data_IF_142172069174
#
_entry.id   IF_142172069174
#
_cell.length_a   1.000
_cell.length_b   1.000
_cell.length_c   1.000
_cell.angle_alpha   90.00
_cell.angle_beta   90.00
_cell.angle_gamma   90.00
#
_symmetry.space_group_name_H-M   'P 1'
#
loop_
_entity.id
_entity.type
_entity.pdbx_description
1 polymer ?
#
# COMPACT_ATOMS: atom_id res chain seq x y z
N UNK A 1 12.52 20.08 -51.63
CA UNK A 1 12.05 17.81 -51.98
C UNK A 1 11.45 17.89 -50.93
N UNK A 2 9.88 18.36 -50.93
CA UNK A 2 9.14 17.17 -51.76
C UNK A 2 9.26 15.75 -50.70
N UNK A 3 7.63 15.64 -50.10
CA UNK A 3 6.85 14.91 -50.37
C UNK A 3 6.60 13.32 -49.76
N UNK A 4 6.24 12.34 -49.09
CA UNK A 4 4.81 11.88 -49.09
C UNK A 4 4.62 11.47 -47.77
N UNK A 5 3.68 11.47 -46.96
CA UNK A 5 2.15 11.04 -47.30
C UNK A 5 2.15 10.10 -47.67
N UNK A 6 1.64 8.99 -46.45
CA UNK A 6 0.63 7.66 -47.32
C UNK A 6 -0.51 7.60 -46.45
N UNK A 7 -1.63 7.89 -46.97
CA UNK A 7 -2.63 7.33 -46.54
C UNK A 7 -3.22 5.94 -47.79
N UNK A 8 -3.41 4.93 -47.03
CA UNK A 8 -3.92 3.85 -47.81
C UNK A 8 -5.43 3.23 -46.99
N UNK A 9 -6.43 4.28 -47.34
CA UNK A 9 -7.75 3.42 -46.91
C UNK A 9 -8.10 2.62 -48.37
N UNK A 10 -8.23 1.50 -48.64
CA UNK A 10 -8.97 0.70 -49.54
C UNK A 10 -10.61 0.18 -49.62
N UNK A 11 -11.24 0.51 -49.97
CA UNK A 11 -12.82 0.27 -49.78
C UNK A 11 -13.00 -0.56 -51.47
N UNK A 12 -14.34 -1.44 -51.16
CA UNK A 12 -14.48 -2.26 -52.07
C UNK A 12 -15.32 -3.61 -52.06
N UNK A 13 -16.61 -4.02 -51.65
CA UNK A 13 -17.68 -3.46 -51.91
C UNK A 13 -18.32 -4.87 -52.87
N UNK A 14 -18.64 -6.05 -52.71
CA UNK A 14 -19.65 -7.33 -53.37
C UNK A 14 -20.27 -7.90 -52.36
N UNK A 15 -21.62 -8.19 -52.03
CA UNK A 15 -23.01 -7.86 -52.69
C UNK A 15 -24.06 -9.08 -52.25
N UNK A 16 -25.25 -8.85 -52.24
CA UNK A 16 -26.61 -9.64 -52.20
C UNK A 16 -27.11 -10.79 -51.10
N UNK A 17 -27.68 -9.69 -50.36
CA UNK A 17 -28.90 -10.35 -50.09
C UNK A 17 -29.46 -11.91 -49.36
N UNK A 18 -30.49 -11.49 -48.79
CA UNK A 18 -31.41 -12.98 -48.16
C UNK A 18 -32.76 -13.70 -48.73
N UNK A 19 -33.65 -14.51 -48.17
CA UNK A 19 -34.02 -14.28 -46.68
C UNK A 19 -34.41 -15.67 -46.37
N UNK A 20 -35.31 -16.28 -45.20
CA UNK A 20 -36.86 -16.48 -44.61
C UNK A 20 -36.67 -17.12 -43.00
N UNK A 21 -37.84 -16.52 -42.40
CA UNK A 21 -38.66 -17.27 -41.29
C UNK A 21 -39.15 -18.31 -41.12
N UNK A 22 -40.00 -18.92 -40.39
CA UNK A 22 -40.41 -18.73 -39.24
C UNK A 22 -41.06 -20.10 -38.76
N UNK A 23 -41.48 -19.80 -37.20
CA UNK A 23 -42.62 -19.47 -36.67
C UNK A 23 -42.81 -19.86 -35.45
N UNK A 24 -43.27 -18.87 -34.49
CA UNK A 24 -44.51 -18.67 -33.71
C UNK A 24 -45.63 -19.04 -32.92
N UNK A 25 -45.42 -18.21 -31.39
CA UNK A 25 -46.59 -18.66 -31.04
C UNK A 25 -46.65 -18.25 -29.64
N UNK A 26 -47.49 -17.22 -28.85
CA UNK A 26 -48.14 -16.15 -29.14
C UNK A 26 -47.69 -15.38 -27.59
N UNK A 27 -48.55 -13.99 -27.67
CA UNK A 27 -48.72 -13.17 -26.49
C UNK A 27 -50.19 -13.49 -25.24
N UNK A 28 -50.61 -12.83 -24.49
CA UNK A 28 -50.28 -11.37 -24.57
C UNK A 28 -50.17 -10.78 -23.43
N UNK A 29 -50.17 -8.93 -23.34
CA UNK A 29 -49.96 -8.36 -22.58
C UNK A 29 -51.48 -7.81 -22.03
N UNK A 30 -51.44 -7.35 -20.62
CA UNK A 30 -52.61 -6.23 -19.75
C UNK A 30 -51.42 -5.21 -18.98
N UNK A 31 -51.51 -3.98 -19.70
CA UNK A 31 -51.58 -3.00 -18.85
C UNK A 31 -51.65 -2.77 -17.54
N UNK A 32 -51.39 -1.82 -16.80
CA UNK A 32 -51.46 -0.96 -15.77
C UNK A 32 -50.85 0.32 -14.91
N UNK A 33 -50.51 1.17 -15.03
CA UNK A 33 -49.68 2.11 -14.62
C UNK A 33 -50.65 2.46 -12.99
N UNK A 34 -50.09 2.68 -11.83
CA UNK A 34 -50.70 3.66 -10.78
C UNK A 34 -49.52 3.71 -10.03
N UNK A 35 -49.19 5.52 -10.04
CA UNK A 35 -48.53 5.98 -9.08
C UNK A 35 -49.53 6.36 -7.61
N UNK A 36 -48.47 6.35 -6.52
CA UNK A 36 -48.59 6.65 -4.84
C UNK A 36 -47.15 6.62 -3.74
N UNK A 37 -47.26 7.60 -3.22
CA UNK A 37 -46.25 7.68 -1.81
C UNK A 37 -46.75 7.41 -0.65
N UNK A 38 -45.96 7.29 0.09
CA UNK A 38 -45.41 6.94 1.71
C UNK A 38 -45.93 5.99 1.89
N UNK A 39 -45.78 5.38 3.30
CA UNK A 39 -44.80 5.81 4.39
C UNK A 39 -44.96 4.66 5.65
N UNK A 40 -43.42 4.91 6.21
CA UNK A 40 -43.12 4.16 7.45
C UNK A 40 -43.49 2.68 8.26
N UNK A 41 -42.17 2.47 8.17
CA UNK A 41 -41.23 2.55 9.98
C UNK A 41 -41.96 1.34 10.57
N UNK A 42 -40.83 0.36 10.99
CA UNK A 42 -39.75 0.42 12.36
C UNK A 42 -38.71 -0.86 12.42
N UNK A 43 -37.43 -0.58 12.90
CA UNK A 43 -36.61 -1.77 13.30
C UNK A 43 -35.69 -0.44 14.06
N UNK A 44 -35.88 0.06 14.89
CA UNK A 44 -34.35 0.52 15.90
C UNK A 44 -33.95 -0.91 16.82
N UNK A 45 -32.70 -1.19 16.89
CA UNK A 45 -32.25 -1.51 18.00
C UNK A 45 -31.70 -0.87 18.69
N UNK A 46 -31.33 -0.37 19.78
CA UNK A 46 -30.25 0.50 20.80
C UNK A 46 -28.86 -0.47 20.69
N UNK A 47 -27.66 -0.09 20.27
CA UNK A 47 -27.13 -0.74 21.66
C UNK A 47 -25.67 0.47 21.58
N UNK A 48 -25.42 0.48 22.93
CA UNK A 48 -24.95 1.57 23.54
C UNK A 48 -23.59 2.17 23.56
N UNK A 49 -22.96 3.41 23.02
CA UNK A 49 -21.81 3.78 23.01
C UNK A 49 -20.78 3.68 24.30
N UNK A 50 -19.85 2.68 24.13
CA UNK A 50 -18.39 3.35 24.73
C UNK A 50 -17.38 4.18 24.09
N UNK A 51 -17.36 5.25 25.12
CA UNK A 51 -16.29 5.42 24.05
C UNK A 51 -14.76 5.66 24.17
N UNK A 52 -14.30 4.69 22.68
CA UNK A 52 -12.99 4.19 22.49
C UNK A 52 -12.64 6.06 21.59
N UNK A 53 -12.42 6.56 22.56
CA UNK A 53 -11.16 8.10 21.81
C UNK A 53 -10.11 7.50 20.82
N UNK A 54 -10.39 7.52 19.71
CA UNK A 54 -9.28 7.24 18.38
C UNK A 54 -8.01 8.01 18.71
N UNK A 55 -7.27 7.09 18.55
CA UNK A 55 -5.39 7.97 18.83
C UNK A 55 -5.26 9.02 18.11
N UNK A 56 -6.30 9.05 16.89
CA UNK A 56 -5.62 9.39 15.56
C UNK A 56 -6.64 11.09 15.34
N UNK A 57 -7.30 11.40 16.34
CA UNK A 57 -8.19 12.63 16.42
C UNK A 57 -7.39 13.61 17.11
N UNK A 58 -6.61 14.29 16.49
CA UNK A 58 -5.76 15.21 16.98
C UNK A 58 -6.35 16.69 16.21
N UNK A 59 -6.96 17.25 16.69
CA UNK A 59 -7.06 18.66 16.67
C UNK A 59 -7.35 19.41 15.59
N UNK A 60 -8.45 19.99 15.78
CA UNK A 60 -8.89 21.74 14.55
C UNK A 60 -8.03 21.88 14.02
N UNK A 61 -7.69 22.01 12.83
CA UNK A 61 -6.56 23.23 12.15
C UNK A 61 -5.21 22.40 12.55
N UNK A 62 -4.59 21.04 11.87
CA UNK A 62 -3.44 20.53 11.28
C UNK A 62 -2.65 21.49 10.28
N UNK A 63 -2.03 22.86 10.68
CA UNK A 63 -1.11 23.28 9.86
C UNK A 63 0.21 22.72 11.15
N UNK A 64 1.00 21.93 10.22
CA UNK A 64 1.79 21.48 10.25
C UNK A 64 2.82 22.42 10.13
N UNK A 65 3.57 22.73 11.45
CA UNK A 65 4.23 23.64 11.11
C UNK A 65 5.95 23.63 10.88
N UNK A 66 6.86 24.15 9.93
CA UNK A 66 7.72 23.93 10.05
C UNK A 66 8.84 22.76 11.24
N UNK A 67 8.69 23.39 12.18
CA UNK A 67 9.44 22.28 13.45
C UNK A 67 9.09 21.35 13.13
N UNK A 68 7.86 20.88 12.73
CA UNK A 68 7.46 19.28 12.36
C UNK A 68 8.08 18.27 11.83
N UNK A 69 7.68 18.94 10.52
CA UNK A 69 9.00 18.42 9.40
C UNK A 69 10.54 18.37 9.98
N UNK A 70 10.94 19.00 10.77
CA UNK A 70 12.92 19.15 11.14
C UNK A 70 12.63 17.94 11.92
N UNK A 71 11.42 17.68 13.08
CA UNK A 71 11.56 16.86 14.48
C UNK A 71 11.21 15.36 13.50
N UNK A 72 10.04 15.24 12.48
CA UNK A 72 10.33 14.19 12.05
C UNK A 72 11.33 13.96 11.48
N UNK A 73 11.99 14.51 10.73
CA UNK A 73 13.08 14.39 9.46
C UNK A 73 14.39 13.66 10.58
N UNK A 74 14.42 14.91 11.83
CA UNK A 74 15.06 13.63 12.87
C UNK A 74 15.06 12.40 13.15
N UNK A 75 14.07 12.37 13.62
CA UNK A 75 13.03 11.18 14.36
C UNK A 75 13.29 9.90 13.31
N UNK A 76 12.88 9.84 12.45
CA UNK A 76 12.96 8.61 10.59
C UNK A 76 14.80 8.95 10.46
N UNK A 77 15.57 10.02 10.98
CA UNK A 77 16.80 10.03 10.14
C UNK A 77 17.80 9.82 11.06
N UNK A 78 17.54 9.40 12.53
CA UNK A 78 18.52 9.07 13.37
C UNK A 78 17.60 7.76 14.23
N UNK A 79 16.64 6.81 13.50
CA UNK A 79 16.41 5.82 13.79
C UNK A 79 17.05 4.51 14.29
N UNK A 80 16.86 3.72 14.70
CA UNK A 80 18.01 2.75 14.98
C UNK A 80 16.61 1.19 15.51
N UNK A 81 17.14 0.31 14.86
CA UNK A 81 16.33 -0.86 15.55
C UNK A 81 16.13 -1.06 16.70
N UNK A 82 15.07 -1.39 17.66
CA UNK A 82 15.40 -1.54 19.08
C UNK A 82 15.78 -2.72 18.95
N UNK A 83 16.69 -3.78 18.67
CA UNK A 83 17.01 -4.60 18.36
C UNK A 83 18.68 -4.90 17.84
N UNK A 84 19.55 -4.90 18.76
CA UNK A 84 21.15 -4.54 18.62
C UNK A 84 21.32 -5.79 17.13
N UNK A 85 20.70 -6.98 17.12
CA UNK A 85 21.50 -7.92 15.89
C UNK A 85 20.78 -7.27 14.74
N UNK A 86 19.79 -6.56 14.48
CA UNK A 86 19.31 -5.49 13.12
C UNK A 86 19.60 -4.49 13.04
N UNK A 87 20.73 -4.07 12.15
CA UNK A 87 20.81 -3.12 11.59
C UNK A 87 19.74 -1.97 11.10
N UNK A 88 18.71 -2.67 10.05
CA UNK A 88 18.13 -1.91 9.18
C UNK A 88 16.45 -2.36 9.47
N UNK A 89 15.52 -1.84 9.39
CA UNK A 89 14.11 -2.24 9.56
C UNK A 89 13.93 -2.32 7.95
N UNK A 90 13.62 -3.69 7.70
CA UNK A 90 13.12 -3.86 5.85
C UNK A 90 11.44 -3.55 6.35
N UNK A 91 10.95 -2.77 5.44
CA UNK A 91 9.11 -3.03 5.30
C UNK A 91 9.01 -3.58 3.67
N UNK A 92 7.63 -4.48 3.61
CA UNK A 92 7.53 -4.79 2.33
C UNK A 92 6.33 -3.84 2.11
N UNK A 93 6.42 -3.56 0.60
CA UNK A 93 5.18 -2.47 0.38
C UNK A 93 4.45 -4.24 -0.37
N UNK A 94 3.27 -3.64 -0.18
CA UNK A 94 2.61 -4.67 -1.00
C UNK A 94 1.18 -4.22 -1.43
N UNK A 95 0.67 -4.58 -2.52
CA UNK A 95 -0.42 -3.75 -3.34
C UNK A 95 -0.34 -3.99 -4.86
N UNK A 96 -1.76 -3.62 -5.05
CA UNK A 96 -2.21 -3.49 -6.67
C UNK A 96 -1.32 -2.97 -7.73
N UNK A 97 -1.10 -3.14 -8.73
CA UNK A 97 -0.06 -2.69 -9.70
C UNK A 97 -0.88 -1.36 -10.02
N UNK A 98 -0.09 -0.20 -9.91
CA UNK A 98 -0.23 1.12 -10.02
C UNK A 98 -1.23 1.70 -8.64
N UNK A 99 -0.83 1.24 -7.71
CA UNK A 99 -1.46 1.86 -6.00
C UNK A 99 -0.26 2.60 -5.70
N UNK A 100 0.62 2.95 -6.47
CA UNK A 100 1.44 4.02 -6.11
C UNK A 100 2.68 3.54 -4.99
N UNK A 101 3.36 2.28 -4.76
CA UNK A 101 4.12 1.68 -4.29
C UNK A 101 5.45 2.02 -4.29
N UNK A 102 5.66 2.00 -5.58
CA UNK A 102 6.93 2.80 -6.61
C UNK A 102 7.35 4.44 -6.16
N UNK A 103 6.21 4.91 -6.25
CA UNK A 103 5.77 7.05 -5.71
C UNK A 103 6.08 6.94 -4.50
N UNK A 104 5.81 6.12 -3.78
CA UNK A 104 5.65 6.53 -2.20
C UNK A 104 7.20 6.29 -1.79
N UNK A 105 7.92 5.10 -2.12
CA UNK A 105 8.98 5.14 -2.46
C UNK A 105 10.23 6.19 -2.70
N UNK A 106 9.77 6.58 -4.05
CA UNK A 106 10.44 7.92 -4.49
C UNK A 106 10.18 9.23 -4.27
N UNK A 107 8.91 9.14 -2.94
CA UNK A 107 8.66 10.48 -2.40
C UNK A 107 9.20 10.34 -1.38
N UNK A 108 9.20 9.73 -0.46
CA UNK A 108 10.13 9.16 1.18
C UNK A 108 11.59 10.18 0.66
N UNK A 109 11.94 8.84 -0.45
CA UNK A 109 13.86 9.41 -0.85
C UNK A 109 13.89 11.00 -1.18
N UNK A 110 12.59 11.70 -1.95
CA UNK A 110 13.09 12.87 -2.20
C UNK A 110 12.78 13.53 -1.33
N UNK A 111 11.98 13.76 0.18
CA UNK A 111 12.52 14.36 1.35
C UNK A 111 13.42 14.33 1.91
N UNK A 112 14.46 12.90 2.07
CA UNK A 112 15.83 12.82 2.55
C UNK A 112 16.56 13.43 1.91
N UNK A 113 16.42 13.71 0.54
CA UNK A 113 17.49 14.38 -0.55
C UNK A 113 17.35 15.93 -0.40
N UNK A 114 16.57 16.04 0.09
CA UNK A 114 15.62 17.45 -0.14
C UNK A 114 15.22 17.85 -1.64
N UNK A 115 15.19 16.64 -2.84
CA UNK A 115 14.96 17.27 -4.08
C UNK A 115 14.13 16.59 -4.33
N UNK A 116 13.14 16.73 -5.26
CA UNK A 116 12.65 15.30 -6.31
C UNK A 116 13.27 14.76 -7.17
N UNK A 117 13.48 13.33 -6.65
CA UNK A 117 14.45 12.48 -7.13
C UNK A 117 13.55 11.07 -7.84
N UNK A 118 13.20 10.98 -9.33
CA UNK A 118 12.63 9.73 -9.56
C UNK A 118 13.70 8.80 -9.70
N UNK A 119 14.04 8.02 -8.65
CA UNK A 119 15.08 6.91 -8.90
C UNK A 119 14.07 5.38 -8.84
N UNK A 120 13.25 5.10 -8.33
CA UNK A 120 11.94 3.88 -8.73
C UNK A 120 11.85 4.34 -9.89
N UNK A 121 11.48 3.50 -10.86
CA UNK A 121 11.06 3.48 -12.34
C UNK A 121 9.24 3.15 -12.12
N UNK A 122 9.03 4.54 -11.79
CA UNK A 122 7.63 5.19 -12.08
C UNK A 122 7.08 5.21 -13.21
N UNK A 123 6.46 4.52 -14.12
CA UNK A 123 5.46 4.48 -15.14
C UNK A 123 4.03 4.54 -15.26
N UNK A 124 3.33 4.66 -16.08
CA UNK A 124 2.13 4.78 -16.11
C UNK A 124 1.87 3.70 -17.63
N UNK A 125 2.01 2.29 -16.77
CA UNK A 125 1.59 1.11 -17.88
C UNK A 125 0.35 -0.12 -17.67
N UNK A 126 -0.10 -0.39 -18.45
CA UNK A 126 -1.18 -1.75 -17.90
C UNK A 126 -0.36 -2.94 -17.28
N UNK A 127 0.93 -2.99 -17.57
CA UNK A 127 1.39 -4.06 -16.91
C UNK A 127 2.56 -3.50 -15.71
N UNK A 128 3.21 -4.27 -14.83
CA UNK A 128 3.96 -4.08 -13.42
C UNK A 128 4.92 -3.82 -14.22
N UNK A 129 5.59 -2.55 -13.86
CA UNK A 129 7.16 -1.89 -13.83
C UNK A 129 8.08 -2.49 -13.20
N UNK A 130 7.69 -2.81 -11.95
CA UNK A 130 8.44 -3.62 -10.99
C UNK A 130 8.44 -4.94 -10.80
N UNK A 131 8.78 -5.94 -11.85
CA UNK A 131 9.21 -7.15 -12.28
C UNK A 131 10.03 -7.88 -11.12
N UNK A 132 10.82 -7.25 -10.26
CA UNK A 132 11.86 -7.44 -9.56
C UNK A 132 11.96 -7.15 -7.95
N UNK A 133 12.21 -7.93 -6.89
CA UNK A 133 12.37 -7.57 -5.49
C UNK A 133 13.33 -6.84 -5.69
N UNK A 134 13.12 -5.61 -4.83
CA UNK A 134 14.19 -4.39 -5.27
C UNK A 134 13.75 -3.75 -4.00
N UNK A 135 15.04 -3.64 -3.28
CA UNK A 135 15.40 -3.17 -1.69
C UNK A 135 16.00 -1.51 -1.51
N UNK A 136 15.40 -0.96 -1.60
CA UNK A 136 15.78 1.06 -0.96
C UNK A 136 16.45 1.35 -0.04
N UNK A 137 17.34 1.30 0.12
CA UNK A 137 17.45 1.90 1.47
C UNK A 137 17.23 3.57 1.40
N UNK A 138 16.69 4.37 2.48
CA UNK A 138 16.53 5.15 2.97
C UNK A 138 17.65 6.00 3.20
N UNK A 139 18.02 7.01 2.79
CA UNK A 139 19.69 7.26 3.42
C UNK A 139 19.25 9.05 4.08
N UNK A 140 19.87 9.57 5.14
CA UNK A 140 19.44 10.28 5.74
C UNK A 140 20.07 11.45 5.20
N UNK A 141 19.86 13.00 5.44
CA UNK A 141 20.36 13.99 4.83
C UNK A 141 22.25 14.15 4.66
N UNK A 142 22.49 14.71 3.72
CA UNK A 142 23.91 14.63 3.08
C UNK A 142 24.93 14.71 3.84
N UNK A 143 25.93 13.87 4.01
CA UNK A 143 26.66 13.92 5.45
C UNK A 143 26.53 13.38 6.57
N UNK A 144 25.11 12.41 6.88
CA UNK A 144 24.63 12.21 8.07
C UNK A 144 24.85 10.71 8.05
N UNK A 145 24.80 9.80 9.47
CA UNK A 145 24.53 8.52 9.20
C UNK A 145 23.47 8.14 8.32
N UNK A 146 24.08 6.87 7.05
CA UNK A 146 22.18 6.28 6.62
C UNK A 146 21.50 6.14 7.60
N UNK A 147 19.78 6.10 7.22
CA UNK A 147 18.92 6.25 7.81
C UNK A 147 18.67 4.09 7.81
N UNK A 148 18.59 3.66 9.25
CA UNK A 148 17.88 2.43 9.27
C UNK A 148 16.59 1.53 8.68
N UNK A 149 16.66 2.27 7.66
CA UNK A 149 15.09 2.03 6.83
C UNK A 149 15.48 1.28 5.48
N UNK A 150 15.25 0.31 5.40
CA UNK A 150 15.12 -0.18 3.70
C UNK A 150 13.37 -0.58 3.31
N UNK A 151 13.19 0.22 2.29
CA UNK A 151 11.69 -0.26 1.88
C UNK A 151 11.94 -1.10 0.34
N UNK A 152 11.40 -2.35 0.69
CA UNK A 152 11.19 -3.38 -0.01
C UNK A 152 10.14 -3.34 -0.98
N UNK A 153 10.21 -2.89 -2.12
CA UNK A 153 9.34 -2.76 -3.67
C UNK A 153 9.34 -4.04 -4.17
N UNK A 154 8.30 -4.57 -4.63
CA UNK A 154 7.71 -5.99 -5.47
C UNK A 154 6.70 -5.61 -6.84
N UNK A 155 6.50 -6.62 -7.18
CA UNK A 155 5.34 -6.51 -8.68
C UNK A 155 4.70 -6.47 -7.57
N UNK A 156 3.57 -5.81 -8.55
CA UNK A 156 1.86 -5.82 -8.30
C UNK A 156 1.00 -6.63 -7.95
N UNK A 157 0.31 -7.07 -6.73
CA UNK A 157 -1.08 -8.06 -6.76
C UNK A 157 -1.87 -7.74 -8.04
N UNK A 158 -2.36 -8.89 -8.64
CA UNK A 158 -3.09 -9.40 -9.71
C UNK A 158 -4.29 -9.60 -9.07
N UNK A 159 -5.76 -9.16 -9.65
CA UNK A 159 -6.81 -9.86 -9.65
C UNK A 159 -7.19 -11.23 -10.26
N UNK A 160 -5.92 -11.69 -10.73
CA UNK A 160 -6.18 -13.22 -11.36
C UNK A 160 -5.21 -13.81 -11.04
N UNK A 161 -5.40 -15.48 -10.76
CA UNK A 161 -4.35 -16.36 -10.26
C UNK A 161 -3.32 -16.27 -11.50
N UNK A 162 -3.23 -16.33 -12.41
CA UNK A 162 -2.11 -16.08 -13.85
C UNK A 162 -1.70 -14.74 -13.85
N UNK A 163 -1.80 -13.54 -13.08
CA UNK A 163 -1.72 -12.58 -13.31
C UNK A 163 -0.81 -11.56 -11.68
N UNK A 164 0.44 -12.16 -11.27
CA UNK A 164 1.26 -11.11 -10.33
C UNK A 164 2.15 -11.90 -9.55
N UNK A 165 2.02 -11.60 -8.14
CA UNK A 165 2.77 -12.47 -7.13
C UNK A 165 1.72 -13.75 -6.45
N UNK A 166 2.30 -14.87 -6.60
CA UNK A 166 1.51 -16.00 -5.79
C UNK A 166 1.62 -15.23 -3.94
N UNK A 167 0.31 -16.04 -3.43
CA UNK A 167 0.56 -16.31 -1.71
C UNK A 167 2.38 -16.78 -1.29
N UNK A 168 2.24 -17.66 -2.04
CA UNK A 168 3.91 -18.40 -1.49
C UNK A 168 4.90 -17.37 -1.71
N UNK A 169 5.24 -16.61 -3.16
CA UNK A 169 6.22 -16.20 -3.52
C UNK A 169 5.77 -14.29 -2.41
N UNK A 170 4.71 -14.32 -1.92
CA UNK A 170 4.59 -12.99 -0.48
C UNK A 170 5.47 -13.52 0.70
N UNK A 171 4.93 -14.71 1.17
CA UNK A 171 5.53 -15.11 2.38
C UNK A 171 6.61 -15.73 2.23
N UNK A 172 7.23 -16.26 1.05
CA UNK A 172 8.71 -16.30 0.88
C UNK A 172 10.29 -14.99 0.81
N UNK A 173 9.29 -14.15 0.40
CA UNK A 173 9.76 -13.05 0.68
C UNK A 173 9.86 -12.27 2.11
N UNK A 174 8.75 -12.30 2.95
CA UNK A 174 8.66 -11.86 4.15
C UNK A 174 9.06 -12.80 5.13
N UNK A 175 9.28 -13.94 4.76
CA UNK A 175 10.45 -14.97 5.58
C UNK A 175 11.59 -14.96 5.10
N UNK A 176 12.22 -13.72 4.12
CA UNK A 176 13.53 -13.37 3.83
C UNK A 176 14.51 -14.77 2.91
N UNK A 177 13.53 -15.56 2.48
CA UNK A 177 13.98 -16.93 1.83
C UNK A 177 14.59 -15.84 0.13
N UNK A 178 14.07 -14.99 -0.15
CA UNK A 178 14.21 -14.36 -1.33
C UNK A 178 15.07 -13.30 -1.80
N UNK A 179 16.28 -13.65 -2.73
CA UNK A 179 17.37 -12.64 -2.79
C UNK A 179 16.69 -11.33 -3.53
N UNK A 180 17.75 -10.69 -3.25
CA UNK A 180 17.48 -9.35 -3.83
C UNK A 180 17.67 -9.56 -5.48
N UNK A 181 16.96 -8.63 -5.97
CA UNK A 181 16.49 -8.39 -7.71
C UNK A 181 15.89 -9.99 -8.27
N UNK A 182 15.56 -10.70 -7.24
CA UNK A 182 15.07 -11.62 -8.02
C UNK A 182 13.59 -11.72 -8.85
N UNK A 183 13.48 -12.03 -10.00
CA UNK A 183 12.42 -11.82 -10.85
C UNK A 183 11.29 -12.74 -10.53
N UNK A 184 10.10 -12.53 -10.40
CA UNK A 184 8.98 -12.97 -9.93
C UNK A 184 8.17 -13.40 -11.35
N UNK A 185 7.63 -14.84 -11.49
CA UNK A 185 7.04 -15.41 -12.75
C UNK A 185 5.76 -16.01 -12.43
N UNK A 186 4.82 -16.04 -12.78
CA UNK A 186 3.67 -16.80 -12.51
C UNK A 186 4.16 -18.33 -12.30
N UNK A 187 4.36 -18.85 -13.63
CA UNK A 187 4.81 -20.24 -14.15
C UNK A 187 6.47 -21.21 -13.41
N UNK A 188 6.66 -20.13 -12.56
CA UNK A 188 7.88 -19.93 -11.46
C UNK A 188 7.64 -19.59 -10.06
N UNK A 189 7.15 -20.48 -9.33
CA UNK A 189 6.86 -19.79 -8.02
C UNK A 189 8.24 -19.56 -7.30
N UNK A 190 8.65 -19.19 -6.42
CA UNK A 190 9.73 -19.35 -5.84
C UNK A 190 9.55 -20.81 -4.57
N UNK A 191 10.88 -21.46 -4.96
CA UNK A 191 11.21 -22.97 -4.22
C UNK A 191 12.51 -22.90 -4.14
N UNK A 192 12.75 -23.86 -2.99
CA UNK A 192 14.33 -24.25 -2.66
C UNK A 192 15.55 -23.73 -3.69
N UNK A 193 15.18 -24.13 -4.73
CA UNK A 193 16.06 -24.22 -6.46
C UNK A 193 16.15 -23.17 -6.75
N UNK A 194 15.08 -22.33 -6.17
CA UNK A 194 15.57 -20.59 -7.15
C UNK A 194 16.85 -20.30 -6.49
N UNK A 195 17.32 -19.69 -8.11
CA UNK A 195 18.81 -18.96 -7.71
C UNK A 195 19.18 -18.37 -6.30
N UNK A 196 19.98 -18.06 -5.60
CA UNK A 196 20.13 -17.25 -4.61
C UNK A 196 19.28 -17.65 -3.34
N UNK A 197 18.18 -18.66 -3.33
CA UNK A 197 17.25 -18.87 -2.18
C UNK A 197 18.21 -19.09 -0.80
N UNK A 198 17.88 -17.97 0.22
CA UNK A 198 18.35 -18.44 1.42
C UNK A 198 17.74 -19.02 1.86
N UNK A 199 18.17 -20.54 2.56
CA UNK A 199 17.70 -21.59 2.84
C UNK A 199 17.67 -21.18 4.55
N UNK A 200 18.36 -20.20 4.94
CA UNK A 200 18.27 -20.26 6.60
C UNK A 200 18.02 -19.02 6.73
N UNK A 201 17.20 -17.77 6.38
CA UNK A 201 17.09 -16.67 7.17
C UNK A 201 17.29 -15.91 8.11
N UNK A 202 18.13 -15.11 8.79
CA UNK A 202 18.30 -14.66 9.90
C UNK A 202 17.50 -13.39 10.31
N UNK A 203 17.19 -12.95 11.37
CA UNK A 203 16.26 -11.83 11.28
C UNK A 203 16.56 -10.85 10.18
N UNK A 204 17.40 -10.28 10.12
CA UNK A 204 17.79 -8.92 9.24
C UNK A 204 17.68 -9.41 7.90
N UNK A 205 17.01 -10.54 7.50
CA UNK A 205 16.99 -11.24 6.16
C UNK A 205 15.55 -11.29 6.60
N UNK A 206 14.74 -10.82 7.25
CA UNK A 206 13.19 -10.73 7.34
C UNK A 206 12.17 -9.32 7.05
N UNK A 207 11.38 -9.51 6.93
CA UNK A 207 10.51 -8.19 6.50
C UNK A 207 9.85 -8.35 7.62
N UNK A 208 9.82 -6.94 8.61
CA UNK A 208 9.75 -6.43 9.85
C UNK A 208 8.28 -5.77 10.11
N UNK A 209 8.11 -5.17 8.85
CA UNK A 209 7.04 -4.69 8.97
C UNK A 209 6.13 -4.65 6.99
N UNK A 210 4.87 -5.03 7.21
CA UNK A 210 4.34 -4.89 6.17
C UNK A 210 3.40 -3.29 5.50
N UNK A 211 3.75 -2.34 4.83
CA UNK A 211 2.52 -1.87 4.64
C UNK A 211 1.71 -2.10 3.06
N UNK A 212 0.52 -2.14 3.73
CA UNK A 212 -0.39 -2.40 2.01
C UNK A 212 -0.92 -0.99 1.34
N UNK A 213 -0.82 -1.10 -0.04
CA UNK A 213 -0.95 0.38 -0.57
C UNK A 213 -2.01 0.61 -1.55
N UNK A 214 -3.19 0.90 -1.39
CA UNK A 214 -4.17 0.80 -1.60
C UNK A 214 -4.47 2.45 -2.38
N UNK A 215 -4.87 2.44 -3.81
CA UNK A 215 -5.11 3.61 -4.58
C UNK A 215 -6.83 4.26 -4.10
N UNK A 216 -6.70 5.58 -3.70
CA UNK A 216 -7.84 6.17 -3.23
C UNK A 216 -8.88 5.99 -4.18
N UNK A 217 -8.62 6.36 -5.60
CA UNK A 217 -9.33 6.96 -6.59
C UNK A 217 -9.57 5.28 -7.11
N UNK A 218 -9.16 4.40 -7.19
CA UNK A 218 -9.82 3.00 -7.75
C UNK A 218 -10.57 2.26 -6.43
N UNK A 219 -10.63 2.54 -4.81
CA UNK A 219 -10.96 1.64 -4.01
C UNK A 219 -11.92 0.87 -4.35
N UNK A 220 -13.16 1.63 -5.01
CA UNK A 220 -14.41 0.85 -5.42
C UNK A 220 -14.24 0.18 -6.48
N UNK A 221 -13.41 0.15 -7.67
CA UNK A 221 -12.97 -0.99 -8.62
C UNK A 221 -12.27 -2.33 -8.18
N UNK A 222 -11.80 -2.28 -7.38
CA UNK A 222 -11.09 -3.17 -6.76
C UNK A 222 -12.49 -4.82 -6.91
N UNK A 223 -11.72 -6.16 -6.85
CA UNK A 223 -12.39 -7.10 -7.47
C UNK A 223 -12.38 -7.79 -6.45
N UNK A 224 -13.62 -8.58 -5.82
CA UNK A 224 -13.73 -9.46 -4.73
C UNK A 224 -12.38 -10.67 -4.27
N UNK A 225 -12.06 -11.26 -5.46
CA UNK A 225 -10.49 -11.88 -5.74
C UNK A 225 -9.37 -11.04 -5.00
N UNK A 226 -9.33 -10.09 -5.15
CA UNK A 226 -8.35 -8.94 -4.68
C UNK A 226 -8.88 -9.14 -3.24
N UNK A 227 -10.03 -8.48 -2.65
CA UNK A 227 -9.87 -8.32 -1.48
C UNK A 227 -10.17 -9.61 -0.69
N UNK A 228 -10.24 -10.93 -0.88
CA UNK A 228 -9.93 -12.57 -0.57
C UNK A 228 -8.44 -12.67 -0.67
N UNK A 229 -7.76 -12.41 -1.61
CA UNK A 229 -6.13 -12.26 -1.69
C UNK A 229 -5.40 -11.62 -0.42
N UNK A 230 -5.92 -10.16 0.19
CA UNK A 230 -5.43 -9.04 1.13
C UNK A 230 -6.10 -9.93 2.44
N UNK A 231 -7.15 -10.05 2.37
CA UNK A 231 -7.44 -11.02 3.52
C UNK A 231 -6.99 -12.25 4.07
N UNK A 232 -6.08 -13.38 2.96
CA UNK A 232 -5.68 -14.17 3.46
C UNK A 232 -4.08 -13.74 3.82
N UNK A 233 -3.46 -12.80 2.71
CA UNK A 233 -2.23 -12.19 3.07
C UNK A 233 -1.88 -11.78 4.62
N UNK A 234 -2.94 -11.05 5.22
CA UNK A 234 -3.28 -10.28 6.27
C UNK A 234 -3.50 -11.51 7.63
N UNK A 235 -3.79 -12.29 7.27
CA UNK A 235 -4.08 -13.93 8.24
C UNK A 235 -2.82 -14.14 8.63
N UNK A 236 -1.96 -14.99 7.01
CA UNK A 236 -0.67 -15.30 7.34
C UNK A 236 0.56 -14.39 8.00
N UNK A 237 0.35 -12.84 7.89
CA UNK A 237 1.47 -11.95 8.16
C UNK A 237 1.49 -12.09 9.47
N UNK A 238 0.05 -11.74 10.20
CA UNK A 238 -0.19 -12.41 11.52
C UNK A 238 0.58 -13.24 12.04
N UNK A 239 0.01 -14.82 11.85
CA UNK A 239 0.68 -15.77 12.15
C UNK A 239 2.20 -15.54 12.15
N UNK A 240 2.91 -14.82 11.13
CA UNK A 240 4.24 -14.73 11.19
C UNK A 240 4.71 -13.80 12.20
N UNK A 241 3.83 -13.23 13.23
CA UNK A 241 4.22 -12.12 14.03
C UNK A 241 4.69 -10.95 13.35
N UNK A 242 4.04 -10.71 12.30
CA UNK A 242 4.62 -9.07 11.76
C UNK A 242 3.39 -8.34 11.69
N UNK A 243 3.90 -7.48 11.88
CA UNK A 243 2.94 -5.61 11.69
C UNK A 243 2.94 -5.50 10.93
N UNK A 244 1.32 -4.96 10.18
CA UNK A 244 0.95 -4.50 9.02
C UNK A 244 -0.07 -3.04 9.54
N UNK A 245 0.26 -2.36 7.99
CA UNK A 245 -0.25 -1.14 8.03
C UNK A 245 -0.77 -1.21 6.59
N UNK A 246 -2.17 0.08 6.34
CA UNK A 246 -2.29 0.39 5.17
C UNK A 246 -1.96 2.13 4.59
N UNK A 247 -1.36 1.87 3.65
CA UNK A 247 -1.25 3.43 2.64
C UNK A 247 -2.07 3.56 1.96
N UNK A 248 -3.08 4.75 2.01
CA UNK A 248 -4.14 5.56 1.28
C UNK A 248 -3.59 6.34 -0.02
N UNK A 249 -3.27 5.89 -0.94
CA UNK A 249 -2.41 6.83 -1.96
C UNK A 249 -3.22 7.56 -2.62
N UNK A 250 -3.00 8.62 -3.32
CA UNK A 250 -3.85 9.50 -4.47
C UNK A 250 -5.26 10.58 -3.69
N UNK A 251 -5.36 10.41 -2.53
CA UNK A 251 -6.13 11.18 -1.40
C UNK A 251 -6.23 12.49 -2.07
N UNK A 252 -5.59 12.79 -3.09
CA UNK A 252 -5.18 14.24 -3.79
C UNK A 252 -6.46 14.36 -5.71
N UNK A 253 -6.53 12.94 -5.63
CA UNK A 253 -7.76 13.20 -6.79
C UNK A 253 -8.70 12.78 -6.61
N UNK A 254 -9.28 12.30 -5.32
CA UNK A 254 -10.27 12.57 -4.54
C UNK A 254 -11.31 13.37 -4.32
N UNK A 255 -10.22 14.31 -3.44
CA UNK A 255 -11.02 15.16 -2.72
C UNK A 255 -9.59 17.06 -3.32
N UNK A 256 -10.93 17.46 -3.92
CA UNK A 256 -10.02 18.74 -3.90
C UNK A 256 -9.98 19.72 -3.62
N UNK A 257 -10.07 19.69 -2.38
CA UNK A 257 -10.15 20.42 -1.14
C UNK A 257 -8.16 19.70 -0.71
N UNK A 258 -8.08 18.63 -0.80
CA UNK A 258 -6.61 18.11 0.03
C UNK A 258 -6.03 18.10 -1.15
N UNK A 259 -6.09 18.14 -2.21
CA UNK A 259 -5.41 18.39 -3.81
C UNK A 259 -4.64 19.58 -3.25
N UNK A 260 -5.67 20.96 -3.04
CA UNK A 260 -5.31 22.41 -3.07
C UNK A 260 -4.52 22.74 -1.20
N UNK A 261 -4.87 21.99 -0.49
CA UNK A 261 -4.03 22.05 1.11
C UNK A 261 -4.43 20.60 1.55
N UNK A 262 -3.05 20.02 1.73
CA UNK A 262 -3.21 18.36 2.28
C UNK A 262 -2.99 18.48 3.79
N UNK A 263 -3.45 19.86 4.01
CA UNK A 263 -3.63 19.80 5.83
C UNK A 263 -4.79 19.34 5.91
N UNK A 264 -5.83 19.19 5.24
CA UNK A 264 -7.14 19.21 5.18
C UNK A 264 -7.67 17.42 5.19
N UNK A 265 -6.48 16.63 4.80
CA UNK A 265 -6.44 15.33 4.46
C UNK A 265 -7.51 14.49 5.45
N UNK A 266 -7.14 14.90 6.55
CA UNK A 266 -8.27 14.21 7.90
C UNK A 266 -8.89 14.99 7.87
N UNK A 267 -9.82 16.39 7.93
CA UNK A 267 -10.71 16.52 7.76
C UNK A 267 -11.57 16.33 6.24
N UNK A 268 -11.40 15.94 5.39
CA UNK A 268 -12.63 15.56 4.53
C UNK A 268 -13.46 14.72 4.67
N UNK A 269 -14.15 14.68 4.50
CA UNK A 269 -15.10 13.39 4.84
C UNK A 269 -14.78 12.42 3.63
N UNK A 270 -15.25 12.72 2.29
CA UNK A 270 -14.87 12.32 1.21
C UNK A 270 -13.39 10.97 1.60
N UNK A 271 -12.46 11.30 2.62
CA UNK A 271 -11.35 10.88 2.54
C UNK A 271 -11.87 9.94 3.88
N UNK A 272 -12.22 10.08 4.74
CA UNK A 272 -12.75 9.42 5.81
C UNK A 272 -13.54 8.01 5.52
N UNK A 273 -14.56 8.68 4.51
CA UNK A 273 -15.10 7.47 3.80
C UNK A 273 -14.30 6.73 3.31
N UNK A 274 -13.77 6.85 1.81
CA UNK A 274 -12.54 6.30 1.64
C UNK A 274 -11.39 4.85 2.52
N UNK A 275 -11.46 5.55 3.61
CA UNK A 275 -10.74 5.32 4.55
C UNK A 275 -11.54 3.89 5.19
N UNK A 276 -12.86 4.25 5.54
CA UNK A 276 -13.46 2.95 5.69
C UNK A 276 -13.78 1.90 4.61
N UNK A 277 -13.38 1.86 3.52
CA UNK A 277 -13.78 1.61 2.41
C UNK A 277 -12.57 0.45 2.36
N UNK A 278 -11.72 1.57 2.58
CA UNK A 278 -10.44 0.34 2.63
C UNK A 278 -10.28 -0.63 3.88
N UNK A 279 -10.57 0.05 4.58
CA UNK A 279 -10.63 -0.89 6.34
C UNK A 279 -11.48 -1.88 5.85
N UNK A 280 -12.64 -1.69 5.29
CA UNK A 280 -13.49 -3.17 4.69
C UNK A 280 -12.70 -4.04 3.63
N UNK A 281 -12.02 -3.37 2.90
CA UNK A 281 -11.45 -3.93 1.81
C UNK A 281 -10.09 -4.91 2.47
N UNK A 282 -9.43 -4.45 2.91
CA UNK A 282 -8.11 -5.06 3.79
C UNK A 282 -8.44 -5.59 5.14
N UNK A 283 -9.42 -5.52 5.74
CA UNK A 283 -9.98 -5.81 6.93
C UNK A 283 -9.68 -5.69 8.14
N UNK A 284 -8.76 -4.54 7.45
CA UNK A 284 -8.56 -3.47 8.88
C UNK A 284 -9.23 -2.44 9.62
N UNK A 285 -8.91 -2.05 10.80
CA UNK A 285 -9.53 -0.80 11.62
C UNK A 285 -9.33 0.31 11.07
N UNK A 286 -9.27 1.30 10.61
CA UNK A 286 -9.13 2.23 10.04
C UNK A 286 -8.24 3.41 11.15
N UNK A 287 -7.73 2.86 12.24
CA UNK A 287 -6.84 3.39 12.82
C UNK A 287 -5.70 2.87 12.48
N UNK A 288 -5.54 1.81 11.30
CA UNK A 288 -4.39 1.06 11.08
C UNK A 288 -3.85 1.81 9.39
N UNK A 289 -4.96 2.72 9.00
CA UNK A 289 -5.34 3.43 7.72
C UNK A 289 -4.69 4.66 7.63
N UNK A 290 -3.34 5.34 6.75
CA UNK A 290 -2.82 6.06 6.76
C UNK A 290 -2.65 7.28 5.28
N UNK A 291 -4.10 7.92 5.27
CA UNK A 291 -3.92 8.52 4.26
C UNK A 291 -2.18 9.39 3.55
N UNK A 292 -1.78 8.83 2.25
CA UNK A 292 -0.68 9.82 1.59
C UNK A 292 -0.70 10.24 0.21
N UNK A 293 0.01 11.77 0.45
CA UNK A 293 0.51 12.44 -0.80
C UNK A 293 1.39 11.85 -1.40
N UNK A 294 1.49 11.53 -2.61
CA UNK A 294 3.13 10.99 -3.00
C UNK A 294 3.98 12.35 -3.82
N UNK A 295 4.72 12.14 -4.28
CA UNK A 295 5.18 13.42 -5.12
C UNK A 295 4.94 12.55 -6.56
N UNK A 296 4.58 13.11 -7.69
CA UNK A 296 4.54 12.49 -8.89
C UNK A 296 4.44 13.46 -9.82
N UNK A 297 4.23 14.93 -10.08
CA UNK A 297 4.20 15.42 -11.03
C UNK A 297 4.83 17.13 -10.65
N UNK A 298 4.88 16.87 -8.91
CA UNK A 298 6.15 18.32 -8.87
C UNK A 298 7.16 18.03 -9.18
N UNK A 299 7.61 19.32 -9.26
CA UNK A 299 8.84 20.17 -9.55
C UNK A 299 9.59 20.09 -7.92
N UNK A 300 9.12 20.83 -7.33
CA UNK A 300 9.75 21.60 -5.40
C UNK A 300 8.88 20.68 -4.37
N UNK A 301 9.70 20.44 -2.95
CA UNK A 301 8.95 19.65 -2.43
C UNK A 301 8.00 20.84 -1.55
N UNK A 302 7.02 20.09 -0.81
CA UNK A 302 5.99 20.85 -0.17
C UNK A 302 6.20 20.38 1.33
N UNK A 303 5.96 21.12 2.24
CA UNK A 303 6.49 20.91 3.89
C UNK A 303 5.77 19.94 4.35
N UNK A 304 3.97 20.41 3.85
CA UNK A 304 3.02 19.68 4.52
C UNK A 304 2.96 18.30 3.74
N UNK A 305 3.39 18.28 2.77
CA UNK A 305 3.30 16.60 1.85
C UNK A 305 4.54 16.00 2.17
N UNK A 306 5.64 16.89 2.66
CA UNK A 306 6.82 15.99 3.56
C UNK A 306 6.09 15.36 4.96
N UNK A 307 5.34 16.31 5.26
CA UNK A 307 4.70 15.82 6.76
C UNK A 307 4.40 14.90 7.16
N UNK A 308 3.37 15.13 6.38
CA UNK A 308 2.06 13.85 5.49
C UNK A 308 3.38 12.16 5.54
N UNK A 309 4.07 12.39 4.72
CA UNK A 309 5.10 10.83 4.18
C UNK A 309 5.85 11.15 5.27
N UNK A 310 6.47 11.35 6.21
CA UNK A 310 7.37 11.20 7.28
C UNK A 310 6.52 10.64 8.51
N UNK A 311 5.25 11.00 8.64
CA UNK A 311 4.65 10.79 9.80
C UNK A 311 4.31 9.83 9.90
N UNK A 312 3.77 8.98 7.93
CA UNK A 312 3.33 7.61 7.23
C UNK A 312 5.02 6.49 8.06
N UNK A 313 5.86 7.73 7.52
CA UNK A 313 7.11 6.74 7.83
C UNK A 313 7.41 6.36 9.30
N UNK A 314 7.40 6.86 9.66
CA UNK A 314 7.67 7.16 11.44
C UNK A 314 6.76 6.11 11.98
N UNK A 315 5.39 5.88 11.51
CA UNK A 315 4.39 5.48 12.43
C UNK A 315 5.07 3.30 11.63
N UNK A 316 5.23 3.57 10.24
CA UNK A 316 5.59 2.22 9.72
C UNK A 316 6.78 1.81 10.93
N UNK A 317 7.68 2.84 11.25
CA UNK A 317 8.71 2.23 11.85
C UNK A 317 8.52 2.25 13.73
N UNK A 318 7.67 2.70 14.20
CA UNK A 318 6.66 2.28 15.07
C UNK A 318 6.49 0.82 15.66
N UNK A 319 5.91 -0.05 14.11
CA UNK A 319 5.33 -0.63 14.23
C UNK A 319 6.53 -2.24 13.71
N UNK A 320 7.67 -1.40 13.22
CA UNK A 320 8.72 -2.14 13.13
C UNK A 320 9.59 -2.63 14.59
N UNK A 321 9.33 -1.74 15.54
CA UNK A 321 9.74 -2.03 16.74
C UNK A 321 8.60 -2.91 17.10
N UNK A 322 8.09 -3.29 17.03
CA UNK A 322 7.04 -3.78 17.65
C UNK A 322 7.24 -5.43 17.27
N UNK A 323 7.08 -5.59 16.15
CA UNK A 323 7.59 -6.77 15.47
C UNK A 323 9.27 -7.11 16.22
N UNK A 324 9.98 -6.24 16.50
CA UNK A 324 11.35 -6.88 17.49
C UNK A 324 11.22 -7.13 18.78
N UNK A 325 10.27 -6.36 19.26
CA UNK A 325 10.08 -6.16 20.80
C UNK A 325 9.26 -7.77 21.17
N UNK A 326 8.46 -8.16 20.28
CA UNK A 326 8.12 -9.46 20.04
C UNK A 326 8.57 -10.98 19.87
N UNK A 327 9.49 -10.47 19.08
CA UNK A 327 10.94 -11.33 18.15
C UNK A 327 12.17 -11.17 19.10
N UNK A 328 11.96 -10.39 20.06
CA UNK A 328 13.49 -10.51 20.95
C UNK A 328 13.07 -11.32 22.16
N UNK A 329 13.67 -12.19 22.37
CA UNK A 329 13.52 -13.11 24.13
C UNK A 329 13.98 -11.85 24.84
N UNK A 330 12.81 -11.93 25.58
CA UNK A 330 13.53 -10.69 26.77
C UNK A 330 14.60 -11.24 26.97
N UNK A 331 15.79 -9.82 27.25
CA UNK A 331 16.49 -10.11 28.34
C UNK A 331 16.00 -9.46 29.23
N UNK A 332 15.65 -10.72 29.99
CA UNK A 332 15.31 -10.29 31.46
C UNK A 332 16.77 -10.86 32.37
N UNK A 333 17.34 -10.19 32.60
CA UNK A 333 18.68 -10.26 33.38
C UNK A 333 18.32 -11.16 34.10
N UNK A 334 18.11 -12.46 34.73
CA UNK A 334 18.58 -13.31 35.89
C UNK A 334 20.22 -13.10 35.58
N UNK A 335 20.60 -12.77 36.45
CA UNK A 335 21.87 -12.60 36.95
C UNK A 335 21.23 -13.47 38.47
N UNK A 336 21.48 -14.53 38.61
CA UNK A 336 21.07 -15.40 39.58
C UNK A 336 22.01 -15.60 40.20
N UNK A 337 23.31 -15.42 41.43
CA UNK A 337 24.01 -15.69 42.08
C UNK A 337 23.79 -17.08 42.48
N UNK A 338 25.09 -17.87 42.14
CA UNK A 338 25.53 -18.99 42.96
C UNK A 338 27.09 -18.93 42.09
N UNK A 339 27.98 -18.59 43.30
CA UNK A 339 27.70 -19.45 44.26
C UNK A 339 29.21 -18.59 45.51
N UNK A 340 28.03 -18.43 46.47
CA UNK A 340 28.86 -17.52 47.90
C UNK A 340 28.46 -18.69 48.55
N UNK A 341 30.33 -19.07 49.48
CA UNK A 341 29.98 -20.45 50.50
C UNK A 341 30.33 -21.95 49.92
N UNK A 342 31.46 -22.37 50.45
CA UNK A 342 32.22 -22.14 51.04
C UNK A 342 33.83 -22.41 50.47
#
# INVERSE_FOLDING_TARGET
>A
MYVMVFLISFFGIFGAQPPTTATTSAQPTISTAVDTKDSFSIFTTSLSSTDQKNPLALNEHLKFPPRQKTSLMKSVGSYRPSCEVVNQARVLLLGPVSSGKSSFISSVQSVFNGNVTNRAMVGSSTTSFTKKLQSFNIRGQKGEDPTRLTLCDVMGLGDAEMTGLTLHDILSVIKGHVPEGHKFSPDQPVRSETVGYVKKPTLKDRIHCVAFVVDASKILTYSKGLRTTFQQLREHISDLGVHQVALLTHVDQICPETAKDVTQVYNSWIIQETMDRAGALLGMSTSYIVPVKNYSSELDLDVNTDVLLLSAVDHILQYADLYYQDNTPQCTGTMTYKDIDI
#
